data_IF_527953682924
#
_entry.id   IF_527953682924
#
_cell.length_a   1.000
_cell.length_b   1.000
_cell.length_c   1.000
_cell.angle_alpha   90.00
_cell.angle_beta   90.00
_cell.angle_gamma   90.00
#
_symmetry.space_group_name_H-M   'P 1'
#
loop_
_entity.id
_entity.type
_entity.pdbx_description
1 polymer ?
#
# COMPACT_ATOMS: atom_id res chain seq x y z
N UNK A 1 14.13 -17.97 12.74
CA UNK A 1 13.65 -17.57 13.61
C UNK A 1 12.40 -17.12 14.16
N UNK A 2 11.64 -17.75 15.22
CA UNK A 2 10.11 -17.79 15.03
C UNK A 2 9.80 -16.80 16.78
N UNK A 3 8.88 -15.83 16.16
CA UNK A 3 8.40 -15.21 17.56
C UNK A 3 9.26 -13.66 18.06
N UNK A 4 9.24 -12.54 16.98
CA UNK A 4 9.16 -11.58 17.13
C UNK A 4 8.40 -11.11 18.40
N UNK A 5 8.05 -11.53 20.20
CA UNK A 5 7.62 -11.27 21.18
C UNK A 5 6.86 -9.46 21.07
N UNK A 6 5.69 -8.86 21.57
CA UNK A 6 5.91 -7.92 21.34
C UNK A 6 6.51 -6.74 22.37
N UNK A 7 7.29 -7.34 23.29
CA UNK A 7 8.00 -6.65 23.88
C UNK A 7 9.33 -6.50 23.78
N UNK A 8 9.82 -6.91 22.72
CA UNK A 8 10.95 -7.04 21.99
C UNK A 8 10.97 -5.43 21.11
N UNK A 9 10.00 -4.91 20.85
CA UNK A 9 10.11 -3.39 19.76
C UNK A 9 9.93 -1.91 20.86
N UNK A 10 9.81 -2.35 21.98
CA UNK A 10 10.45 -1.31 23.09
C UNK A 10 11.38 -0.76 23.41
N UNK A 11 12.00 -2.64 23.49
CA UNK A 11 13.20 -2.35 23.41
C UNK A 11 14.75 -1.98 22.23
N UNK A 12 13.79 -1.88 21.07
CA UNK A 12 14.55 -1.65 19.64
C UNK A 12 14.49 -0.08 19.40
N UNK A 13 14.08 1.04 20.46
CA UNK A 13 14.10 2.20 20.59
C UNK A 13 15.19 2.66 20.67
N UNK A 14 16.81 2.38 21.52
CA UNK A 14 18.18 2.39 21.22
C UNK A 14 18.86 1.75 19.92
N UNK A 15 17.96 1.23 18.85
CA UNK A 15 18.75 0.91 18.26
C UNK A 15 18.89 1.66 16.71
N UNK A 16 19.73 2.27 16.78
CA UNK A 16 20.39 3.39 15.64
C UNK A 16 20.59 2.42 14.15
N UNK A 17 20.77 1.60 14.76
CA UNK A 17 21.50 0.73 13.25
C UNK A 17 20.31 -0.37 12.94
N UNK A 18 19.17 -0.28 12.98
CA UNK A 18 18.24 -1.18 12.35
C UNK A 18 18.12 -0.85 10.96
N UNK A 19 18.11 -1.70 10.11
CA UNK A 19 17.67 -1.41 8.77
C UNK A 19 16.75 -2.27 8.07
N UNK A 20 16.19 -3.37 8.79
CA UNK A 20 15.23 -4.35 7.84
C UNK A 20 14.75 -4.75 9.22
N UNK A 21 13.48 -4.51 9.67
CA UNK A 21 12.62 -5.37 10.64
C UNK A 21 12.17 -6.24 9.63
N UNK A 22 11.99 -8.22 9.94
CA UNK A 22 11.57 -9.21 9.85
C UNK A 22 10.19 -9.39 11.54
N UNK A 23 9.05 -9.10 11.17
CA UNK A 23 7.94 -9.87 12.07
C UNK A 23 6.76 -9.95 11.54
N UNK A 24 7.09 -10.81 10.33
CA UNK A 24 5.73 -11.66 9.56
C UNK A 24 5.03 -12.92 10.78
N UNK A 25 3.85 -12.75 10.42
CA UNK A 25 3.51 -13.99 10.89
C UNK A 25 3.20 -13.71 12.57
N UNK A 26 3.87 -12.87 13.05
CA UNK A 26 3.83 -12.28 15.05
C UNK A 26 2.25 -11.73 15.13
N UNK A 27 2.68 -11.39 16.75
CA UNK A 27 1.61 -11.22 17.47
C UNK A 27 1.26 -9.50 17.96
N UNK A 28 2.72 -8.89 16.65
CA UNK A 28 2.93 -7.52 16.78
C UNK A 28 1.62 -6.58 16.91
N UNK A 29 1.12 -5.89 17.75
CA UNK A 29 0.07 -4.59 18.18
C UNK A 29 0.31 -3.65 17.17
N UNK A 30 1.59 -2.94 17.78
CA UNK A 30 2.26 -1.73 17.22
C UNK A 30 3.46 -1.31 16.91
N UNK A 31 3.53 -0.42 15.65
CA UNK A 31 4.93 0.08 15.25
C UNK A 31 5.26 1.53 15.85
N UNK A 32 4.71 1.57 16.61
CA UNK A 32 5.26 2.88 17.47
C UNK A 32 6.46 3.59 17.58
N UNK A 33 7.22 2.31 18.11
CA UNK A 33 8.50 2.46 18.35
C UNK A 33 9.33 2.53 17.36
N UNK A 34 9.21 2.61 16.36
CA UNK A 34 9.72 2.46 14.59
C UNK A 34 10.07 3.71 14.04
N UNK A 35 8.89 4.82 14.54
CA UNK A 35 8.88 6.02 13.93
C UNK A 35 10.41 7.07 14.26
N UNK A 36 11.21 6.59 15.29
CA UNK A 36 12.62 7.20 15.68
C UNK A 36 13.93 6.41 15.03
N UNK A 37 12.97 5.39 14.12
CA UNK A 37 14.73 4.48 13.49
C UNK A 37 14.81 5.19 12.66
N UNK A 38 16.35 5.76 12.50
CA UNK A 38 16.78 6.87 11.67
C UNK A 38 17.01 5.72 10.50
N UNK A 39 17.49 4.53 10.63
CA UNK A 39 18.14 4.04 9.84
C UNK A 39 17.39 3.13 9.05
N UNK A 40 16.22 2.90 9.33
CA UNK A 40 14.97 1.59 8.83
C UNK A 40 14.62 1.87 7.48
N UNK A 41 15.01 0.96 6.82
CA UNK A 41 14.62 1.23 5.52
C UNK A 41 13.22 0.25 4.92
N UNK A 42 12.92 -1.08 5.41
CA UNK A 42 12.38 -2.10 4.86
C UNK A 42 11.78 -2.74 6.44
N UNK A 43 10.20 -2.83 6.25
CA UNK A 43 9.36 -2.93 7.69
C UNK A 43 9.02 -4.24 7.22
N UNK A 44 8.42 -5.79 7.26
CA UNK A 44 8.13 -6.90 6.88
C UNK A 44 7.40 -7.38 8.22
N UNK A 45 5.85 -7.04 7.97
CA UNK A 45 4.80 -7.19 9.12
C UNK A 45 3.79 -7.84 8.31
N UNK A 46 3.56 -8.96 7.24
CA UNK A 46 2.57 -9.70 6.48
C UNK A 46 2.19 -10.34 7.79
N UNK A 47 1.19 -10.99 7.68
CA UNK A 47 0.56 -11.92 8.42
C UNK A 47 -0.21 -11.32 10.07
N UNK A 48 0.63 -9.96 10.23
CA UNK A 48 0.21 -9.48 11.65
C UNK A 48 -1.38 -9.13 11.86
N UNK A 49 -2.23 -10.58 12.10
CA UNK A 49 -3.54 -9.98 12.31
C UNK A 49 -4.05 -8.85 13.32
N UNK A 50 -3.07 -8.38 14.69
CA UNK A 50 -3.36 -7.79 15.64
C UNK A 50 -2.44 -6.59 15.16
N UNK A 51 -2.12 -5.96 14.17
CA UNK A 51 -1.15 -4.74 13.57
C UNK A 51 -2.45 -3.86 12.85
N UNK A 52 -3.24 -2.62 13.47
CA UNK A 52 -4.27 -2.22 13.21
C UNK A 52 -3.76 -0.83 12.57
N UNK A 53 -2.95 -0.41 12.74
CA UNK A 53 -2.54 0.57 12.41
C UNK A 53 -0.69 0.96 12.10
N UNK A 54 -0.41 1.05 11.17
CA UNK A 54 0.79 1.86 9.92
C UNK A 54 1.74 3.19 10.07
N UNK A 55 0.24 4.14 10.55
CA UNK A 55 0.68 5.92 10.73
C UNK A 55 2.26 6.13 11.51
N UNK A 56 2.63 5.55 12.08
CA UNK A 56 3.97 5.67 12.75
C UNK A 56 4.87 5.41 11.83
N UNK A 57 4.80 4.70 10.88
CA UNK A 57 5.97 4.24 9.82
C UNK A 57 6.05 5.68 9.30
N UNK A 58 5.05 6.79 8.77
CA UNK A 58 5.03 7.67 7.96
C UNK A 58 6.56 8.97 8.85
N UNK A 59 6.40 8.41 10.13
CA UNK A 59 7.67 9.33 10.49
C UNK A 59 9.04 8.66 10.34
N UNK A 60 9.43 7.65 9.80
CA UNK A 60 10.67 7.00 9.79
C UNK A 60 11.44 7.55 8.49
N UNK A 61 12.42 8.53 8.81
CA UNK A 61 13.21 9.09 7.38
C UNK A 61 13.81 8.48 6.61
N UNK A 62 14.02 7.33 6.66
CA UNK A 62 14.62 7.18 5.69
C UNK A 62 13.64 5.43 4.99
N UNK A 63 12.23 5.25 5.79
CA UNK A 63 11.55 3.99 5.36
C UNK A 63 11.31 4.11 3.71
N UNK A 64 11.78 2.81 3.17
CA UNK A 64 11.38 2.56 1.89
C UNK A 64 9.73 1.84 1.18
N UNK A 65 10.24 0.46 1.82
CA UNK A 65 9.12 -0.37 1.59
C UNK A 65 8.20 -1.19 3.20
N UNK A 66 7.22 -1.09 2.76
CA UNK A 66 6.69 -1.79 3.90
C UNK A 66 5.79 -2.95 3.61
N UNK A 67 5.81 -4.00 3.76
CA UNK A 67 4.91 -5.25 3.76
C UNK A 67 4.56 -5.26 5.06
N UNK A 68 2.79 -4.99 4.77
CA UNK A 68 1.63 -5.24 5.96
C UNK A 68 0.92 -6.78 5.04
N UNK A 69 1.08 -7.30 4.55
CA UNK A 69 -0.09 -8.27 2.89
C UNK A 69 -0.57 -9.25 4.27
N UNK A 70 -1.93 -9.24 4.26
CA UNK A 70 -2.88 -10.20 5.39
C UNK A 70 -2.59 -9.49 6.68
N UNK A 71 -2.05 -8.37 7.08
CA UNK A 71 -2.17 -8.01 8.51
C UNK A 71 -3.61 -7.72 8.55
N UNK A 72 -3.63 -6.53 10.17
CA UNK A 72 -5.01 -6.75 10.48
C UNK A 72 -5.54 -4.86 10.39
N UNK A 73 -4.62 -4.11 9.73
CA UNK A 73 -4.25 -3.09 9.40
C UNK A 73 -5.65 -2.28 8.88
N UNK A 74 -6.09 -1.45 9.32
CA UNK A 74 -7.44 -0.70 9.02
C UNK A 74 -7.10 1.17 9.25
N UNK A 75 -5.95 1.60 9.53
CA UNK A 75 -5.67 3.12 9.92
C UNK A 75 -4.04 3.38 9.01
N UNK A 76 -3.94 3.95 8.37
CA UNK A 76 -2.93 4.38 7.20
C UNK A 76 -2.78 5.76 7.38
N UNK A 77 -3.65 6.42 7.90
CA UNK A 77 -3.38 8.16 7.82
C UNK A 77 -1.95 8.67 8.57
N UNK A 78 -1.27 8.15 9.07
CA UNK A 78 0.05 8.46 9.60
C UNK A 78 1.22 8.34 7.79
N UNK A 79 1.07 7.26 7.65
CA UNK A 79 1.27 7.17 6.03
C UNK A 79 1.98 8.60 5.24
N UNK A 80 0.93 9.22 4.71
CA UNK A 80 1.01 10.46 4.37
C UNK A 80 1.94 11.60 4.45
N UNK A 81 2.62 11.37 5.92
CA UNK A 81 4.05 12.09 6.08
C UNK A 81 4.88 11.55 5.95
N UNK A 82 5.31 10.02 5.06
CA UNK A 82 6.24 9.29 4.57
C UNK A 82 6.56 9.91 3.05
N UNK A 83 8.12 11.27 3.28
CA UNK A 83 8.63 11.41 1.79
C UNK A 83 9.68 10.54 1.59
N UNK A 84 10.04 8.87 1.78
CA UNK A 84 10.56 7.98 1.66
C UNK A 84 10.00 6.91 1.17
N UNK A 85 8.96 6.41 1.45
CA UNK A 85 7.80 5.41 1.46
C UNK A 85 8.00 5.13 -0.31
N UNK A 86 8.57 3.85 -1.21
CA UNK A 86 8.48 3.81 -2.40
C UNK A 86 7.45 2.62 -2.64
N UNK A 87 7.44 1.85 -1.74
CA UNK A 87 6.78 1.07 -2.01
C UNK A 87 6.00 0.11 -0.83
N UNK A 88 4.56 -0.11 -0.69
CA UNK A 88 3.48 -0.30 0.34
C UNK A 88 2.48 -1.46 -0.34
N UNK A 89 2.96 -3.17 0.22
CA UNK A 89 2.13 -4.06 -0.13
C UNK A 89 1.10 -4.30 1.24
N UNK A 90 -0.30 -4.12 1.00
CA UNK A 90 -1.42 -3.74 1.54
C UNK A 90 -2.50 -4.86 1.29
N UNK A 91 -1.91 -6.03 0.48
CA UNK A 91 -2.54 -7.03 -0.12
C UNK A 91 -4.09 -7.66 1.36
N UNK A 92 -4.88 -8.49 1.13
CA UNK A 92 -5.53 -9.49 1.95
C UNK A 92 -5.60 -8.63 3.17
N UNK A 93 -5.02 -7.28 3.39
CA UNK A 93 -5.88 -6.04 4.64
C UNK A 93 -7.23 -6.20 4.27
N UNK A 94 -8.40 -7.36 5.01
CA UNK A 94 -9.69 -7.26 4.43
C UNK A 94 -10.49 -6.33 5.04
N UNK A 95 -10.22 -4.98 6.30
CA UNK A 95 -10.74 -4.42 7.17
C UNK A 95 -9.87 -3.05 6.32
N UNK A 96 -9.11 -2.90 5.41
CA UNK A 96 -8.68 -1.04 4.91
C UNK A 96 -9.62 -0.77 3.92
N UNK A 97 -10.37 -0.05 3.91
CA UNK A 97 -11.43 0.37 3.16
C UNK A 97 -11.08 1.35 2.60
N UNK A 98 -10.50 2.80 3.21
CA UNK A 98 -9.84 3.95 2.94
C UNK A 98 -8.69 3.99 2.74
N UNK A 99 -7.72 4.60 0.92
CA UNK A 99 -6.56 4.61 0.88
C UNK A 99 -6.14 6.49 0.91
N UNK A 100 -7.03 7.09 1.10
CA UNK A 100 -7.34 8.73 0.95
C UNK A 100 -5.53 9.11 1.56
N UNK A 101 -4.40 8.69 2.36
CA UNK A 101 -3.39 8.96 2.50
C UNK A 101 -2.43 8.70 1.59
N UNK A 102 -2.59 8.12 1.02
CA UNK A 102 -1.94 7.46 -0.11
C UNK A 102 -1.36 8.60 -1.05
N UNK A 103 -2.44 9.55 -1.31
CA UNK A 103 -2.18 10.52 -2.40
C UNK A 103 -1.13 11.44 -2.05
N UNK A 104 -0.79 11.47 -0.88
CA UNK A 104 0.06 12.68 -0.89
C UNK A 104 1.67 11.91 -0.07
N UNK A 105 1.40 10.62 -0.47
CA UNK A 105 2.78 9.91 -0.76
C UNK A 105 3.46 10.34 -1.72
N UNK A 106 4.73 11.16 -1.65
CA UNK A 106 5.20 11.94 -2.97
C UNK A 106 6.33 10.89 -3.30
N UNK A 107 7.02 10.28 -2.92
CA UNK A 107 7.72 9.09 -2.84
C UNK A 107 7.20 7.45 -3.13
N UNK A 108 5.67 7.44 -3.27
CA UNK A 108 5.09 6.62 -3.43
C UNK A 108 5.09 5.63 -5.45
N UNK A 109 5.73 5.10 -5.16
CA UNK A 109 6.28 4.23 -6.86
C UNK A 109 5.14 2.84 -6.68
N UNK A 110 5.29 2.12 -5.69
CA UNK A 110 4.62 0.99 -5.93
C UNK A 110 3.64 0.72 -5.02
N UNK A 111 2.08 0.67 -4.89
CA UNK A 111 1.13 0.25 -4.26
C UNK A 111 0.35 -1.28 -4.56
N UNK A 112 0.18 -2.07 -3.91
CA UNK A 112 -0.90 -3.23 -3.49
C UNK A 112 -1.91 -3.93 -2.95
N UNK A 113 -2.95 -3.55 -3.29
CA UNK A 113 -4.27 -3.33 -3.00
C UNK A 113 -5.06 -4.50 -3.07
N UNK A 114 -4.43 -5.76 -3.59
CA UNK A 114 -5.15 -7.09 -4.04
C UNK A 114 -5.93 -7.28 -2.80
N UNK A 115 -7.40 -7.72 -2.93
CA UNK A 115 -8.26 -8.24 -1.86
C UNK A 115 -8.82 -7.54 -1.04
N UNK A 116 -8.63 -6.50 -1.36
CA UNK A 116 -8.81 -5.28 0.07
C UNK A 116 -10.40 -4.90 -0.42
N UNK A 117 -11.08 -3.97 0.55
CA UNK A 117 -12.36 -3.52 0.21
C UNK A 117 -12.35 -2.38 0.16
N UNK A 118 -10.97 -1.52 -0.31
CA UNK A 118 -11.55 -0.23 -0.90
C UNK A 118 -12.03 -0.07 -1.76
N UNK A 119 -13.05 1.01 -1.64
CA UNK A 119 -14.13 1.27 -2.59
C UNK A 119 -13.92 2.75 -3.77
N UNK A 120 -12.69 3.50 -3.03
CA UNK A 120 -12.67 4.78 -3.90
C UNK A 120 -11.31 4.85 -3.96
N UNK A 121 -10.68 5.09 -4.70
CA UNK A 121 -9.11 5.35 -5.28
C UNK A 121 -8.61 6.90 -5.71
N UNK A 122 -9.66 7.74 -5.65
CA UNK A 122 -9.65 9.27 -6.24
C UNK A 122 -8.26 9.94 -5.81
N UNK A 123 -8.25 10.01 -4.55
CA UNK A 123 -7.03 10.49 -3.80
C UNK A 123 -5.28 9.84 -4.55
N UNK A 124 -5.32 9.06 -5.27
CA UNK A 124 -4.29 8.42 -5.80
C UNK A 124 -4.48 9.70 -6.53
N UNK A 125 -5.05 10.18 -7.39
CA UNK A 125 -4.59 10.89 -8.56
C UNK A 125 -4.04 11.88 -8.04
N UNK A 126 -3.56 12.63 -7.04
CA UNK A 126 -2.67 12.85 -6.58
C UNK A 126 -1.17 12.33 -6.35
N UNK A 127 -0.68 11.20 -6.24
CA UNK A 127 0.13 10.47 -6.32
C UNK A 127 1.29 10.78 -7.33
N UNK A 128 2.45 11.60 -7.12
CA UNK A 128 2.89 12.10 -8.27
C UNK A 128 4.22 10.77 -9.02
N UNK A 129 4.31 9.98 -8.03
CA UNK A 129 5.43 9.02 -8.11
C UNK A 129 5.01 7.87 -8.58
N UNK A 130 3.38 7.28 -8.70
CA UNK A 130 2.88 6.16 -8.81
C UNK A 130 3.07 5.51 -10.19
N UNK A 131 3.87 4.22 -9.94
CA UNK A 131 4.23 3.31 -11.29
C UNK A 131 3.00 2.03 -11.82
N UNK A 132 3.27 1.64 -10.61
CA UNK A 132 2.80 0.12 -10.16
C UNK A 132 1.03 -0.06 -9.26
N UNK A 133 0.06 -0.12 -10.04
CA UNK A 133 -0.76 -0.29 -8.69
C UNK A 133 -1.44 -1.70 -9.10
N UNK A 134 -0.98 -2.38 -7.86
CA UNK A 134 -2.12 -3.85 -7.84
C UNK A 134 -3.84 -3.53 -7.50
N UNK A 135 -4.65 -3.56 -7.93
CA UNK A 135 -5.97 -3.39 -7.13
C UNK A 135 -6.69 -4.69 -7.47
N UNK A 136 -6.48 -5.87 -8.25
CA UNK A 136 -6.63 -6.74 -8.41
C UNK A 136 -8.12 -7.99 -7.32
N UNK A 137 -8.89 -8.14 -7.27
CA UNK A 137 -9.82 -8.72 -6.41
C UNK A 137 -10.30 -7.79 -5.65
N UNK A 138 -10.27 -6.26 -5.74
CA UNK A 138 -10.96 -5.28 -4.92
C UNK A 138 -12.91 -5.21 -5.26
N UNK A 139 -13.56 -5.97 -5.06
CA UNK A 139 -14.61 -6.26 -5.09
C UNK A 139 -15.73 -5.20 -4.96
N UNK A 140 -15.25 -4.27 -4.21
CA UNK A 140 -16.10 -2.89 -3.55
C UNK A 140 -15.80 -1.68 -4.53
N UNK A 141 -14.68 -1.71 -5.03
CA UNK A 141 -14.26 -0.64 -6.31
C UNK A 141 -15.14 -0.22 -7.18
N UNK A 142 -15.61 0.94 -6.74
CA UNK A 142 -17.08 1.69 -7.51
C UNK A 142 -16.58 2.40 -9.04
N UNK A 143 -15.51 2.70 -8.94
CA UNK A 143 -14.98 3.39 -10.30
C UNK A 143 -13.55 3.04 -10.76
N UNK A 144 -13.27 3.19 -11.96
CA UNK A 144 -11.48 3.24 -12.64
C UNK A 144 -11.13 4.37 -13.49
N UNK A 145 -12.21 5.40 -13.07
CA UNK A 145 -12.00 6.68 -13.64
C UNK A 145 -10.89 7.37 -13.58
N UNK A 146 -10.46 7.65 -12.10
CA UNK A 146 -9.07 7.96 -11.60
C UNK A 146 -7.91 7.52 -12.25
N UNK A 147 -7.82 6.40 -12.72
CA UNK A 147 -6.89 5.84 -13.25
C UNK A 147 -5.80 6.07 -14.43
N UNK A 148 -7.38 7.00 -15.57
CA UNK A 148 -6.83 7.75 -16.41
C UNK A 148 -6.38 8.64 -15.59
N UNK A 149 -6.11 9.94 -15.02
CA UNK A 149 -5.64 10.67 -14.01
C UNK A 149 -4.08 11.00 -13.30
N UNK A 150 -3.48 9.59 -13.55
CA UNK A 150 -2.64 9.13 -12.64
C UNK A 150 -0.87 9.12 -13.96
N UNK A 151 -0.52 10.20 -13.37
CA UNK A 151 0.23 10.75 -14.22
C UNK A 151 1.54 10.24 -14.82
N UNK A 152 1.75 8.86 -14.00
CA UNK A 152 3.31 8.12 -14.33
C UNK A 152 2.87 6.46 -14.17
N UNK A 153 1.78 6.18 -14.37
CA UNK A 153 1.13 5.14 -14.40
C UNK A 153 1.79 4.13 -15.15
N UNK A 154 2.26 3.27 -14.97
CA UNK A 154 3.33 1.99 -16.26
C UNK A 154 2.46 0.62 -16.01
N UNK A 155 2.19 0.27 -15.14
CA UNK A 155 2.02 -0.92 -14.85
C UNK A 155 0.23 -1.12 -13.79
N UNK A 156 -0.70 -1.79 -14.65
CA UNK A 156 -1.76 -2.30 -13.38
C UNK A 156 -2.21 -3.03 -13.68
N UNK A 157 -2.06 -3.73 -12.51
CA UNK A 157 -2.99 -5.35 -12.81
C UNK A 157 -4.25 -5.15 -11.71
N UNK A 158 -5.43 -5.74 -12.27
CA UNK A 158 -6.94 -5.24 -11.93
C UNK A 158 -8.11 -6.44 -12.19
N UNK A 159 -7.31 -7.45 -12.10
CA UNK A 159 -7.65 -9.10 -12.07
C UNK A 159 -9.05 -8.85 -11.34
N UNK A 160 -9.71 -9.77 -11.71
CA UNK A 160 -11.03 -9.90 -10.94
C UNK A 160 -12.16 -9.01 -10.03
N UNK A 161 -11.70 -7.52 -10.67
CA UNK A 161 -12.49 -6.26 -9.77
C UNK A 161 -13.71 -6.54 -10.34
N UNK A 162 -15.05 -5.93 -9.55
CA UNK A 162 -16.48 -5.85 -9.58
C UNK A 162 -16.63 -4.48 -10.82
N UNK A 163 -15.80 -3.58 -10.60
CA UNK A 163 -15.77 -2.79 -11.62
C UNK A 163 -16.09 -2.98 -12.99
N UNK A 164 -14.79 -4.42 -13.31
CA UNK A 164 -14.67 -4.87 -14.28
C UNK A 164 -15.98 -5.84 -15.05
N UNK A 165 -16.93 -5.75 -13.77
CA UNK A 165 -17.86 -7.24 -14.07
C UNK A 165 -19.07 -6.26 -13.86
N UNK A 166 -19.48 -5.33 -13.32
CA UNK A 166 -20.54 -4.00 -13.39
C UNK A 166 -20.70 -3.62 -14.58
N UNK A 167 -19.28 -2.73 -15.18
CA UNK A 167 -19.29 -1.79 -15.99
C UNK A 167 -18.34 -2.56 -17.43
N UNK A 168 -18.38 -3.64 -17.59
CA UNK A 168 -17.77 -3.87 -18.37
C UNK A 168 -17.06 -3.27 -19.44
N UNK A 169 -18.19 -2.43 -20.87
CA UNK A 169 -17.78 -0.99 -20.98
C UNK A 169 -17.05 0.11 -21.01
N UNK A 170 -17.23 0.37 -19.31
CA UNK A 170 -16.23 1.48 -18.56
C UNK A 170 -15.38 0.64 -18.57
N UNK A 171 -14.82 -0.31 -18.18
CA UNK A 171 -13.42 -0.69 -17.88
C UNK A 171 -12.69 -1.08 -19.31
N UNK A 172 -13.65 -1.68 -20.45
CA UNK A 172 -12.67 -1.26 -21.65
C UNK A 172 -12.76 -0.06 -22.26
N UNK A 173 -13.04 0.69 -21.84
CA UNK A 173 -13.14 2.32 -22.54
C UNK A 173 -11.68 3.09 -21.39
N UNK A 174 -11.84 2.92 -20.67
CA UNK A 174 -10.67 2.75 -19.43
C UNK A 174 -9.00 2.05 -19.91
N UNK A 175 -9.37 0.86 -20.24
CA UNK A 175 -8.03 0.21 -20.86
C UNK A 175 -7.77 0.74 -22.02
N UNK A 176 -8.81 1.01 -22.80
CA UNK A 176 -8.15 1.55 -24.15
C UNK A 176 -7.39 3.05 -23.94
N UNK A 177 -8.37 3.58 -23.10
CA UNK A 177 -7.43 5.12 -23.14
C UNK A 177 -6.08 5.09 -22.01
N UNK A 178 -6.15 4.45 -21.17
CA UNK A 178 -4.76 3.82 -20.37
C UNK A 178 -3.83 3.41 -21.57
N UNK A 179 -3.91 2.18 -22.26
CA UNK A 179 -3.02 1.49 -23.47
C UNK A 179 -2.58 2.84 -24.63
N UNK A 180 -3.67 4.30 -24.94
CA UNK A 180 -3.84 5.13 -25.65
C UNK A 180 -2.59 5.67 -25.02
N UNK A 181 -2.93 6.17 -23.57
CA UNK A 181 -1.35 7.23 -23.04
C UNK A 181 -0.32 6.87 -23.48
N UNK A 182 0.63 8.06 -23.44
CA UNK A 182 1.93 8.61 -23.76
C UNK A 182 2.51 7.69 -22.63
N UNK A 183 2.52 7.38 -21.55
CA UNK A 183 3.08 6.46 -20.51
C UNK A 183 3.21 5.22 -21.11
N UNK A 184 2.72 4.29 -22.01
CA UNK A 184 2.34 2.98 -22.29
C UNK A 184 2.07 1.84 -21.03
N UNK A 185 0.89 2.19 -20.38
CA UNK A 185 0.57 1.67 -19.54
C UNK A 185 0.20 -0.07 -19.84
N UNK A 186 1.20 -0.86 -19.38
CA UNK A 186 1.19 -2.58 -19.65
C UNK A 186 -0.42 -2.77 -18.01
N UNK A 187 -1.32 -3.65 -18.94
CA UNK A 187 -2.40 -3.75 -18.08
C UNK A 187 -2.38 -5.55 -18.01
N UNK A 188 -2.47 -6.14 -16.78
CA UNK A 188 -2.75 -7.29 -16.73
C UNK A 188 -3.68 -7.22 -16.01
N UNK A 189 -4.69 -8.76 -16.73
CA UNK A 189 -6.05 -9.04 -16.34
C UNK A 189 -6.00 -10.57 -15.23
N UNK A 190 -5.69 -10.74 -14.35
CA UNK A 190 -5.53 -12.33 -13.95
C UNK A 190 -6.65 -12.55 -13.24
#
# INVERSE_FOLDING_TARGET
MRYCDVQLLTALSPVSSLTILHASSSTLTSVVSLQHCAALEVVEVSACAQLIDLGPLGLAPRLREVDATGSGVRQISGLSRSCSLEKLLLGQCVHLSEVGPLGQCVSLRELHLTSTPVQQLESLADAPALRHLDISFCYQLASLTVLLSLPRLRHLSMGRCTAARRQAEEVKAVLAALTAQPNNVSVVLV
#
